data_IF_592166522643
#
_entry.id   IF_592166522643
#
_cell.length_a   1.000
_cell.length_b   1.000
_cell.length_c   1.000
_cell.angle_alpha   90.00
_cell.angle_beta   90.00
_cell.angle_gamma   90.00
#
_symmetry.space_group_name_H-M   'P 1'
#
loop_
_entity.id
_entity.type
_entity.pdbx_description
1 polymer ?
#
# COMPACT_ATOMS: atom_id res chain seq x y z
N UNK A 1 -13.94 2.20 2.46
CA UNK A 1 -12.82 2.15 4.06
C UNK A 1 -11.84 3.23 3.33
N UNK A 2 -11.54 4.37 4.49
CA UNK A 2 -10.27 5.72 4.21
C UNK A 2 -8.75 4.69 5.05
N UNK A 3 -8.18 4.27 4.71
CA UNK A 3 -6.81 3.84 5.02
C UNK A 3 -6.16 5.03 5.47
N UNK A 4 -5.88 5.44 6.79
CA UNK A 4 -5.17 6.82 7.06
C UNK A 4 -3.97 6.97 6.56
N UNK A 5 -3.02 8.11 6.26
CA UNK A 5 -2.03 8.69 5.30
C UNK A 5 -0.81 7.39 5.93
N UNK A 6 -0.58 7.61 7.34
CA UNK A 6 0.40 6.53 8.29
C UNK A 6 0.56 5.12 7.72
N UNK A 7 -0.83 4.90 7.87
CA UNK A 7 -0.82 3.43 7.05
C UNK A 7 -0.31 3.18 6.03
N UNK A 8 -0.95 3.68 4.72
CA UNK A 8 -0.22 3.58 3.70
C UNK A 8 0.90 3.88 3.73
N UNK A 9 2.04 5.19 4.50
CA UNK A 9 2.94 5.14 4.36
C UNK A 9 4.12 3.61 5.03
N UNK A 10 3.40 3.31 5.79
CA UNK A 10 3.94 1.72 6.41
C UNK A 10 3.76 1.11 5.89
N UNK A 11 2.65 0.28 4.98
CA UNK A 11 2.50 -0.38 3.69
C UNK A 11 3.31 -0.32 2.51
N UNK A 12 4.05 0.75 2.23
CA UNK A 12 5.00 0.88 1.21
C UNK A 12 6.05 0.63 1.13
N UNK A 13 6.71 1.32 2.92
CA UNK A 13 7.88 1.40 3.35
C UNK A 13 8.29 -0.41 3.38
N UNK A 14 7.36 -1.01 4.06
CA UNK A 14 7.44 -2.86 4.29
C UNK A 14 7.66 -2.76 2.65
N UNK A 15 6.77 -2.54 1.91
CA UNK A 15 7.35 -2.94 0.47
C UNK A 15 8.11 -2.90 -0.20
N UNK A 16 9.12 -1.66 -0.12
CA UNK A 16 10.58 -1.08 -0.05
C UNK A 16 11.46 -2.36 0.72
N UNK A 17 11.67 -2.49 1.98
CA UNK A 17 12.01 -2.60 2.81
C UNK A 17 12.42 -4.59 2.14
N UNK A 18 11.91 -5.56 2.12
CA UNK A 18 11.45 -6.62 1.73
C UNK A 18 11.47 -6.89 0.32
N UNK A 19 11.22 -5.98 -0.92
CA UNK A 19 11.71 -6.33 -1.98
C UNK A 19 10.32 -7.12 -2.55
N UNK A 20 9.04 -6.82 -1.50
CA UNK A 20 7.70 -7.66 -2.19
C UNK A 20 7.17 -6.38 -3.77
N UNK A 21 6.63 -7.70 -4.31
CA UNK A 21 5.27 -7.10 -5.43
C UNK A 21 4.64 -6.49 -4.82
N UNK A 22 3.27 -5.91 -5.58
CA UNK A 22 2.53 -5.12 -5.34
C UNK A 22 1.24 -6.11 -4.81
N UNK A 23 1.18 -7.10 -5.43
CA UNK A 23 0.16 -8.56 -4.79
C UNK A 23 0.46 -9.04 -3.84
N UNK A 24 1.81 -8.97 -3.52
CA UNK A 24 2.85 -9.55 -2.14
C UNK A 24 2.44 -8.81 -0.78
N UNK A 25 2.88 -7.80 -1.59
CA UNK A 25 2.53 -6.28 0.03
C UNK A 25 1.06 -6.80 0.39
N UNK A 26 0.06 -6.54 -0.78
CA UNK A 26 -1.22 -6.55 -0.90
C UNK A 26 -2.00 -7.60 -0.15
N UNK A 27 -1.43 -8.93 -0.21
CA UNK A 27 -1.90 -10.04 0.37
C UNK A 27 -1.82 -10.04 2.23
N UNK A 28 -0.33 -9.76 2.44
CA UNK A 28 0.42 -9.24 3.72
C UNK A 28 -0.40 -8.54 4.57
N UNK A 29 -1.08 -7.27 3.98
CA UNK A 29 -1.76 -6.82 4.88
C UNK A 29 -3.03 -6.73 4.27
N UNK A 30 -3.72 -8.01 3.97
CA UNK A 30 -4.90 -7.62 3.28
C UNK A 30 -5.69 -6.81 3.13
N UNK A 31 -5.01 -6.14 2.24
CA UNK A 31 -5.48 -5.32 1.24
C UNK A 31 -5.83 -5.25 0.05
N UNK A 32 -6.46 -4.62 -1.32
CA UNK A 32 -6.88 -4.39 -1.97
C UNK A 32 -5.40 -4.69 -3.37
N UNK A 33 -5.09 -4.92 -4.17
CA UNK A 33 -3.84 -4.51 -4.98
C UNK A 33 -4.15 -3.23 -5.69
N UNK A 34 -5.51 -2.89 -6.39
CA UNK A 34 -5.75 -1.46 -6.54
C UNK A 34 -5.62 -0.47 -5.76
N UNK A 35 -5.66 -0.45 -4.35
CA UNK A 35 -5.62 0.16 -3.39
C UNK A 35 -3.92 0.48 -3.13
N UNK A 36 -3.31 -0.42 -3.14
CA UNK A 36 -1.43 -0.28 -3.10
C UNK A 36 -1.14 -0.04 -4.37
N UNK A 37 -0.92 -0.13 -5.53
CA UNK A 37 -1.33 0.62 -6.81
C UNK A 37 -1.22 1.78 -7.00
N UNK A 38 -2.86 2.39 -6.23
CA UNK A 38 -3.00 3.65 -6.14
C UNK A 38 -2.26 4.62 -5.33
N UNK A 39 -1.88 4.19 -4.02
CA UNK A 39 -0.93 4.75 -2.87
C UNK A 39 0.06 5.11 -3.51
N UNK A 40 0.78 3.75 -4.48
CA UNK A 40 2.46 3.60 -5.63
C UNK A 40 2.18 5.26 -6.40
N UNK A 41 1.75 5.08 -6.95
CA UNK A 41 1.29 6.33 -7.72
C UNK A 41 1.08 7.88 -7.33
N UNK A 42 0.17 7.79 -5.84
CA UNK A 42 -0.27 8.91 -5.07
C UNK A 42 -0.39 8.33 -3.59
N UNK A 43 0.00 9.34 -3.15
CA UNK A 43 0.19 8.17 -1.37
C UNK A 43 -1.17 9.14 -0.68
N UNK A 44 -1.38 10.69 -1.40
CA UNK A 44 -2.50 11.76 -0.82
C UNK A 44 -3.51 11.16 -1.52
N UNK A 45 -3.42 10.39 -2.46
CA UNK A 45 -4.98 10.16 -3.12
C UNK A 45 -5.91 9.49 -2.69
N UNK A 46 -7.04 9.81 -1.93
CA UNK A 46 -7.95 9.98 -1.18
C UNK A 46 -9.08 8.66 -2.25
N UNK A 47 -9.18 7.66 -1.74
CA UNK A 47 -10.33 6.66 -2.28
C UNK A 47 -11.45 7.39 -3.26
#
# INVERSE_FOLDING_TARGET
MAYSLDYRRKVLSVREKEGLTIAGVAARFDVGVASVTRWVKNIHRKP
#
